data_IF_724333156989
#
_entry.id   IF_724333156989
#
_cell.length_a   1.000
_cell.length_b   1.000
_cell.length_c   1.000
_cell.angle_alpha   90.00
_cell.angle_beta   90.00
_cell.angle_gamma   90.00
#
_symmetry.space_group_name_H-M   'P 1'
#
loop_
_entity.id
_entity.type
_entity.pdbx_description
1 polymer ?
#
# COMPACT_ATOMS: atom_id res chain seq x y z
N UNK A 1 16.32 2.40 0.11
CA UNK A 1 15.04 2.73 0.66
C UNK A 1 14.27 2.16 1.53
N UNK A 2 14.38 2.93 2.66
CA UNK A 2 13.72 2.84 4.01
C UNK A 2 12.12 1.66 4.08
N UNK A 3 11.64 2.16 2.96
CA UNK A 3 10.52 1.58 2.46
C UNK A 3 10.37 0.08 2.23
N UNK A 4 11.10 -0.07 1.52
CA UNK A 4 11.33 -1.57 0.79
C UNK A 4 11.47 -2.34 1.82
N UNK A 5 12.27 -2.38 2.78
CA UNK A 5 12.35 -2.58 3.89
C UNK A 5 11.60 -2.97 5.05
N UNK A 6 10.90 -2.25 5.19
CA UNK A 6 9.83 -2.02 6.17
C UNK A 6 8.44 -2.71 5.80
N UNK A 7 8.55 -2.81 4.40
CA UNK A 7 6.41 -3.07 4.26
C UNK A 7 7.04 -4.57 3.72
N UNK A 8 5.74 -5.22 4.54
CA UNK A 8 5.96 -7.17 3.85
C UNK A 8 4.42 -7.12 3.00
N UNK A 9 4.52 -7.94 2.05
CA UNK A 9 3.74 -8.56 1.26
C UNK A 9 3.19 -9.59 1.52
N UNK A 10 1.86 -9.08 1.59
CA UNK A 10 1.05 -10.53 2.30
C UNK A 10 0.47 -9.63 3.69
N UNK A 11 1.50 -8.96 4.48
CA UNK A 11 0.90 -8.65 5.46
C UNK A 11 0.24 -7.03 5.94
N UNK A 12 1.21 -6.13 4.87
CA UNK A 12 0.89 -4.71 4.91
C UNK A 12 -0.03 -4.14 3.62
N UNK A 13 -0.66 -3.80 4.16
CA UNK A 13 -1.31 -2.65 3.38
C UNK A 13 -1.05 -1.49 2.89
N UNK A 14 -0.83 -0.65 2.10
CA UNK A 14 -0.60 0.51 1.99
C UNK A 14 -1.74 1.62 1.61
N UNK A 15 -1.12 2.60 2.18
CA UNK A 15 -1.80 4.07 1.74
C UNK A 15 -1.00 5.33 1.47
N UNK A 16 -1.31 5.84 0.45
CA UNK A 16 -0.24 6.83 -0.25
C UNK A 16 -0.97 7.96 0.06
N UNK A 17 -0.72 9.46 0.13
CA UNK A 17 -1.89 10.48 -0.68
C UNK A 17 -0.90 11.29 -0.68
N UNK A 18 -1.45 12.45 -0.79
CA UNK A 18 -0.76 13.68 -1.14
C UNK A 18 -1.73 14.71 -0.98
N UNK A 19 -1.68 16.07 -1.21
CA UNK A 19 -2.27 17.19 -0.87
C UNK A 19 -3.79 17.35 -1.44
N UNK A 20 -3.18 16.42 -2.72
CA UNK A 20 -5.17 16.23 -3.60
C UNK A 20 -5.62 15.08 -3.28
N UNK A 21 -5.22 13.83 -3.13
CA UNK A 21 -5.64 12.33 -3.27
C UNK A 21 -5.58 12.10 -2.47
N UNK A 22 -5.99 10.34 -2.19
CA UNK A 22 -5.29 9.40 -1.53
C UNK A 22 -5.54 7.91 -2.35
N UNK A 23 -4.70 6.75 -2.10
CA UNK A 23 -5.50 5.24 -2.63
C UNK A 23 -4.82 4.67 -1.30
N UNK A 24 -5.61 3.19 -1.25
CA UNK A 24 -5.37 2.63 -0.07
C UNK A 24 -5.33 1.11 -0.58
N UNK A 25 -4.39 0.05 -1.03
CA UNK A 25 -4.55 -1.61 -1.18
C UNK A 25 -4.52 -1.97 -0.14
N UNK A 26 -5.56 -3.14 -0.06
CA UNK A 26 -5.29 -4.09 1.27
C UNK A 26 -4.22 -5.24 0.75
N UNK A 27 -3.44 -5.77 2.13
CA UNK A 27 -2.73 -6.38 2.01
C UNK A 27 -2.51 -7.47 0.93
N UNK A 28 -3.50 -8.50 1.15
CA UNK A 28 -4.12 -9.72 0.00
C UNK A 28 -3.70 -8.71 -1.78
N UNK A 29 -3.97 -7.85 -1.83
CA UNK A 29 -4.04 -7.16 -3.25
C UNK A 29 -2.55 -7.80 -3.90
N UNK A 30 -1.35 -7.34 -3.33
CA UNK A 30 -0.42 -7.77 -3.90
C UNK A 30 0.02 -9.41 -4.55
N UNK A 31 -0.62 -10.14 -3.65
CA UNK A 31 -0.45 -11.63 -3.24
C UNK A 31 -1.00 -12.12 -4.26
N UNK A 32 -2.46 -11.53 -4.64
CA UNK A 32 -3.18 -12.04 -5.90
C UNK A 32 -2.56 -12.08 -6.94
N UNK A 33 -1.77 -10.54 -7.12
CA UNK A 33 -1.20 -10.29 -8.74
C UNK A 33 0.53 -10.87 -8.47
N UNK A 34 1.11 -11.32 -7.58
CA UNK A 34 2.33 -11.66 -7.64
C UNK A 34 3.60 -10.25 -7.75
N UNK A 35 3.00 -9.41 -6.82
CA UNK A 35 3.71 -7.98 -6.78
C UNK A 35 4.72 -8.32 -5.89
N UNK A 36 6.14 -7.95 -5.53
CA UNK A 36 6.93 -7.57 -5.28
C UNK A 36 6.88 -5.88 -4.39
N UNK A 37 7.40 -5.75 -3.20
CA UNK A 37 7.40 -4.29 -2.66
C UNK A 37 7.11 -3.31 -3.64
N UNK A 38 8.32 -3.08 -4.51
CA UNK A 38 7.85 -2.17 -5.59
C UNK A 38 7.39 -1.73 -6.39
N UNK A 39 6.61 -2.74 -6.88
CA UNK A 39 5.29 -2.73 -7.50
C UNK A 39 3.86 -2.29 -6.83
N UNK A 40 4.22 -3.07 -5.47
CA UNK A 40 2.96 -2.73 -4.87
C UNK A 40 2.85 -1.32 -4.16
N UNK A 41 4.28 -0.44 -4.35
CA UNK A 41 4.09 0.73 -4.39
C UNK A 41 3.83 1.43 -5.54
N UNK A 42 3.62 1.09 -6.70
CA UNK A 42 3.43 1.54 -7.75
C UNK A 42 1.90 1.56 -7.60
N UNK A 43 1.64 0.58 -7.73
CA UNK A 43 -0.01 0.58 -7.91
C UNK A 43 -0.45 0.80 -7.05
N UNK A 44 -0.06 1.00 -5.64
CA UNK A 44 -1.08 2.27 -5.11
C UNK A 44 -0.37 3.40 -5.07
N UNK A 45 0.45 4.13 -5.96
CA UNK A 45 0.35 5.27 -6.46
C UNK A 45 -0.68 4.91 -7.14
N UNK A 46 -0.92 4.56 -8.59
CA UNK A 46 -1.77 4.61 -9.66
C UNK A 46 -3.22 4.44 -8.83
N UNK A 47 -3.38 3.71 -7.64
CA UNK A 47 -4.53 3.71 -7.19
C UNK A 47 -4.97 4.92 -6.37
N UNK A 48 -4.08 6.10 -6.26
CA UNK A 48 -4.05 6.98 -5.76
C UNK A 48 -4.38 8.09 -7.00
N UNK A 49 -4.29 7.92 -8.15
CA UNK A 49 -4.30 8.88 -9.36
C UNK A 49 -2.76 9.73 -9.32
N UNK A 50 -1.81 9.00 -8.94
CA UNK A 50 -0.62 9.82 -8.98
C UNK A 50 0.38 9.01 -10.17
N UNK A 51 1.36 9.15 -10.35
CA UNK A 51 2.17 8.31 -11.46
C UNK A 51 2.91 7.18 -10.48
N UNK A 52 3.29 6.21 -11.40
CA UNK A 52 3.39 4.90 -10.48
C UNK A 52 5.05 5.17 -9.49
N UNK A 53 5.97 6.18 -10.06
CA UNK A 53 6.94 6.50 -9.47
C UNK A 53 7.18 7.37 -8.49
N UNK A 54 5.67 8.34 -8.03
CA UNK A 54 5.71 9.13 -7.13
C UNK A 54 6.12 8.85 -5.70
N UNK A 55 5.63 7.65 -5.34
CA UNK A 55 6.05 7.35 -4.30
C UNK A 55 7.48 7.57 -3.79
N UNK A 56 8.45 7.76 -4.67
CA UNK A 56 10.05 8.14 -4.17
C UNK A 56 10.19 9.68 -3.81
N UNK A 57 9.15 10.00 -4.14
CA UNK A 57 8.71 11.50 -4.13
C UNK A 57 8.76 11.91 -2.51
N UNK A 58 9.25 12.65 -2.21
CA UNK A 58 9.07 13.19 -0.47
C UNK A 58 7.91 14.20 -0.20
N UNK A 59 7.18 14.47 -1.06
CA UNK A 59 5.91 15.16 -1.23
C UNK A 59 4.89 14.69 -0.82
N UNK A 60 4.69 12.61 -0.82
CA UNK A 60 3.75 12.05 -0.74
C UNK A 60 3.94 11.73 0.47
N UNK A 61 2.99 10.77 1.51
CA UNK A 61 3.14 10.56 2.32
C UNK A 61 2.49 9.17 2.04
N UNK A 62 3.53 7.97 2.74
CA UNK A 62 3.26 6.81 2.77
C UNK A 62 2.97 6.23 3.90
N UNK A 63 2.00 5.23 4.37
CA UNK A 63 1.96 4.53 5.72
C UNK A 63 1.16 3.11 5.30
N UNK A 64 1.77 2.39 6.52
CA UNK A 64 1.63 0.89 6.04
C UNK A 64 0.62 0.30 7.19
N UNK A 65 -0.32 -0.41 6.93
CA UNK A 65 -1.03 -0.75 8.38
C UNK A 65 -1.41 -2.55 8.11
N UNK A 66 -1.31 -2.73 9.43
CA UNK A 66 -1.25 -4.47 8.97
C UNK A 66 -2.90 -5.34 9.01
N UNK A 67 -2.74 -5.91 7.78
CA UNK A 67 -3.97 -6.42 7.59
C UNK A 67 -4.95 -7.75 8.81
N UNK A 68 -4.09 -7.57 9.62
CA UNK A 68 -5.23 -8.19 11.08
C UNK A 68 -6.31 -7.50 11.19
N UNK A 69 -6.53 -6.75 10.81
CA UNK A 69 -8.09 -5.86 11.24
C UNK A 69 -8.85 -6.65 10.43
N UNK A 70 -9.28 -7.34 9.40
CA UNK A 70 -9.55 -7.73 9.02
C UNK A 70 -10.45 -8.69 9.26
N UNK A 71 -9.60 -9.44 10.17
CA UNK A 71 -9.67 -10.81 10.59
C UNK A 71 -10.99 -10.55 11.39
N UNK A 72 -10.70 -9.39 12.31
CA UNK A 72 -11.58 -9.18 13.29
C UNK A 72 -12.69 -9.05 12.61
N UNK A 73 -12.80 -8.62 11.55
CA UNK A 73 -14.48 -8.08 11.21
C UNK A 73 -14.86 -9.29 10.76
N UNK A 74 -13.86 -10.37 10.01
CA UNK A 74 -14.39 -11.16 9.37
C UNK A 74 -15.42 -11.93 10.39
N UNK A 75 -14.93 -11.64 11.80
CA UNK A 75 -15.30 -12.90 12.20
C UNK A 75 -16.81 -12.75 12.66
N UNK A 76 -16.67 -11.44 12.34
CA UNK A 76 -17.68 -11.08 12.91
C UNK A 76 -18.63 -11.44 11.78
N UNK A 77 -18.01 -11.35 10.85
CA UNK A 77 -18.60 -11.58 10.34
C UNK A 77 -18.49 -12.35 10.23
#
# INVERSE_FOLDING_TARGET
MEYLEKIKVGRDGLIIRNSFSSGLLLPQVPVEYGWNVEEFLQHTCEKAGLEKDTWKNEKVKIEKFEGIVYKEKSDGS
#
